data_IF_910701151772
#
_entry.id   IF_910701151772
#
_cell.length_a   1.000
_cell.length_b   1.000
_cell.length_c   1.000
_cell.angle_alpha   90.00
_cell.angle_beta   90.00
_cell.angle_gamma   90.00
#
_symmetry.space_group_name_H-M   'P 1'
#
loop_
_entity.id
_entity.type
_entity.pdbx_description
1 polymer ?
#
# COMPACT_ATOMS: atom_id res chain seq x y z
N UNK A 1 -4.23 16.74 -4.32
CA UNK A 1 -2.93 16.90 -3.78
C UNK A 1 -2.09 17.62 -5.33
N UNK A 2 -1.68 18.80 -5.11
CA UNK A 2 -0.82 19.08 -5.80
C UNK A 2 0.61 19.43 -5.69
N UNK A 3 1.44 19.12 -4.55
CA UNK A 3 2.59 19.27 -4.50
C UNK A 3 3.02 18.52 -2.84
N UNK A 4 4.66 18.06 -2.81
CA UNK A 4 4.99 16.79 -2.04
C UNK A 4 4.57 17.29 -0.95
N UNK A 5 4.48 18.59 -0.11
CA UNK A 5 4.48 18.86 0.97
C UNK A 5 2.56 18.32 1.31
N UNK A 6 1.73 18.64 0.83
CA UNK A 6 0.41 17.92 0.78
C UNK A 6 0.65 16.88 0.79
N UNK A 7 0.93 15.84 0.04
CA UNK A 7 1.03 14.73 -0.27
C UNK A 7 1.97 14.32 1.20
N UNK A 8 3.43 14.57 1.84
CA UNK A 8 3.92 13.99 3.08
C UNK A 8 2.76 14.45 4.04
N UNK A 9 1.89 15.16 4.44
CA UNK A 9 1.20 15.67 5.47
C UNK A 9 -0.11 14.35 5.54
N UNK A 10 -0.54 14.76 3.93
CA UNK A 10 -1.87 13.24 4.00
C UNK A 10 -1.00 12.19 4.40
N UNK A 11 0.03 11.82 4.36
CA UNK A 11 1.27 10.38 4.38
C UNK A 11 0.83 9.92 6.20
N UNK A 12 1.87 11.26 6.28
CA UNK A 12 1.89 11.18 7.91
C UNK A 12 0.83 11.04 8.57
N UNK A 13 -0.34 11.66 8.33
CA UNK A 13 -1.69 11.95 9.13
C UNK A 13 -2.34 9.90 9.10
N UNK A 14 -2.60 9.82 7.79
CA UNK A 14 -3.10 8.25 7.31
C UNK A 14 -2.46 7.26 7.87
N UNK A 15 -0.91 7.24 7.97
CA UNK A 15 0.06 6.15 8.70
C UNK A 15 -0.10 6.23 10.29
N UNK A 16 -0.19 7.46 10.73
CA UNK A 16 -0.64 8.26 12.40
C UNK A 16 -1.94 7.05 12.56
N UNK A 17 -2.77 7.37 12.06
CA UNK A 17 -4.27 6.61 12.42
C UNK A 17 -4.02 5.23 12.01
N UNK A 18 -3.76 4.85 10.79
CA UNK A 18 -3.71 3.23 11.18
C UNK A 18 -2.45 2.72 12.13
N UNK A 19 -1.18 3.38 12.38
CA UNK A 19 -0.67 3.11 13.66
C UNK A 19 -0.95 2.43 14.86
N UNK A 20 -2.09 3.58 15.21
CA UNK A 20 -3.12 3.71 16.57
C UNK A 20 -4.21 2.59 16.62
N UNK A 21 -4.36 1.83 15.35
CA UNK A 21 -5.37 0.90 15.04
C UNK A 21 -4.43 -0.28 15.30
N UNK A 22 -3.31 -0.36 14.22
CA UNK A 22 -2.26 -1.56 14.90
C UNK A 22 -1.65 -1.68 15.99
N UNK A 23 -1.25 -0.91 16.88
CA UNK A 23 -0.85 -0.64 18.12
C UNK A 23 -2.16 -1.81 19.14
N UNK A 24 -3.66 -1.52 18.60
CA UNK A 24 -4.45 -2.98 19.44
C UNK A 24 -4.36 -4.07 19.01
N UNK A 25 -3.67 -4.55 17.91
CA UNK A 25 -3.73 -5.67 17.23
C UNK A 25 -2.61 -6.43 17.82
N UNK A 26 -3.00 -7.87 18.22
CA UNK A 26 -1.43 -8.76 18.52
C UNK A 26 -1.67 -10.08 17.89
N UNK A 27 -1.27 -11.21 17.45
CA UNK A 27 -0.64 -12.26 16.72
C UNK A 27 -2.26 -13.28 16.73
N UNK A 28 -2.99 -13.33 17.82
CA UNK A 28 -4.10 -13.61 17.68
C UNK A 28 -4.96 -13.05 16.48
N UNK A 29 -5.60 -11.53 17.42
CA UNK A 29 -6.28 -10.83 16.37
C UNK A 29 -6.03 -10.49 15.18
N UNK A 30 -4.60 -10.62 14.92
CA UNK A 30 -4.10 -10.26 13.38
C UNK A 30 -4.97 -11.62 12.74
N UNK A 31 -4.97 -12.73 12.95
CA UNK A 31 -5.86 -13.38 12.23
C UNK A 31 -7.24 -13.42 12.38
N UNK A 32 -8.11 -12.83 12.76
CA UNK A 32 -9.47 -12.27 12.50
C UNK A 32 -9.77 -11.60 11.19
N UNK A 33 -10.77 -11.59 10.40
CA UNK A 33 -11.46 -11.23 9.29
C UNK A 33 -12.68 -10.81 9.43
N UNK A 34 -14.00 -10.15 8.53
CA UNK A 34 -14.84 -10.05 8.67
C UNK A 34 -15.64 -11.40 8.35
N UNK A 35 -16.84 -11.22 8.65
CA UNK A 35 -17.97 -12.61 8.15
C UNK A 35 -17.85 -12.73 6.76
N UNK A 36 -18.00 -11.56 5.80
CA UNK A 36 -18.09 -11.92 4.41
C UNK A 36 -16.87 -11.37 3.76
N UNK A 37 -15.71 -11.69 4.10
CA UNK A 37 -14.52 -11.42 3.26
C UNK A 37 -13.52 -11.88 4.32
N UNK A 38 -12.78 -13.06 3.47
CA UNK A 38 -11.92 -14.05 3.73
C UNK A 38 -10.29 -13.16 4.47
N UNK A 39 -9.95 -12.19 3.82
CA UNK A 39 -8.94 -11.02 4.12
C UNK A 39 -9.07 -11.21 5.51
N UNK A 40 -7.70 -11.86 6.30
CA UNK A 40 -7.57 -11.26 8.04
C UNK A 40 -6.62 -10.01 7.51
N UNK A 41 -6.79 -9.61 9.25
CA UNK A 41 -5.83 -8.13 8.98
C UNK A 41 -4.44 -8.45 8.57
N UNK A 42 -3.54 -9.98 9.01
CA UNK A 42 -2.57 -9.84 7.94
C UNK A 42 -2.79 -9.95 6.76
N UNK A 43 -3.23 -10.33 5.85
CA UNK A 43 -3.92 -10.34 4.73
C UNK A 43 -3.75 -8.80 4.25
N UNK A 44 -4.64 -7.89 5.09
CA UNK A 44 -4.64 -6.77 4.76
C UNK A 44 -3.82 -5.69 4.58
N UNK A 45 -3.01 -5.98 5.81
CA UNK A 45 -1.26 -5.27 6.13
C UNK A 45 -0.47 -6.02 5.05
N UNK A 46 -0.33 -7.06 4.85
CA UNK A 46 0.63 -7.66 3.63
C UNK A 46 0.60 -7.29 2.07
N UNK A 47 -0.76 -7.18 1.50
CA UNK A 47 -1.74 -7.03 0.57
C UNK A 47 -0.93 -5.13 0.18
N UNK A 48 -1.13 -4.26 1.60
CA UNK A 48 -0.57 -3.11 1.72
C UNK A 48 0.85 -2.95 1.54
N UNK A 49 1.68 -3.85 1.88
CA UNK A 49 3.12 -3.48 1.79
C UNK A 49 3.75 -4.27 0.54
N UNK A 50 3.06 -4.99 -0.22
CA UNK A 50 3.07 -5.49 -1.57
C UNK A 50 3.43 -4.45 -2.54
N UNK A 51 2.01 -3.90 -2.27
CA UNK A 51 1.31 -2.76 -3.62
C UNK A 51 2.65 -1.50 -3.33
N UNK A 52 3.18 -1.13 -2.01
CA UNK A 52 4.22 -0.23 -2.04
C UNK A 52 5.46 -0.38 -2.31
N UNK A 53 5.98 -1.98 -2.39
CA UNK A 53 6.77 -2.54 -3.20
C UNK A 53 6.66 -2.81 -4.92
N UNK A 54 5.33 -2.76 -5.23
CA UNK A 54 4.88 -2.35 -6.83
C UNK A 54 5.60 -1.18 -7.22
N UNK A 55 4.95 -0.23 -6.52
CA UNK A 55 5.41 1.14 -7.06
C UNK A 55 6.44 1.34 -7.49
N UNK A 56 7.48 1.40 -6.43
CA UNK A 56 8.89 1.24 -6.87
C UNK A 56 9.21 0.47 -7.70
N UNK A 57 8.96 -0.97 -8.51
CA UNK A 57 8.89 -1.37 -9.29
C UNK A 57 8.76 -0.78 -10.22
N UNK A 58 7.05 -0.38 -10.58
CA UNK A 58 7.31 0.49 -11.70
C UNK A 58 7.86 1.64 -11.90
N UNK A 59 8.36 2.38 -10.82
CA UNK A 59 9.24 3.28 -10.91
C UNK A 59 10.73 2.74 -11.40
N UNK A 60 11.21 2.18 -11.32
CA UNK A 60 12.41 1.78 -11.64
C UNK A 60 12.86 0.84 -12.88
N UNK A 61 11.55 0.10 -13.14
CA UNK A 61 11.75 0.09 -14.38
C UNK A 61 11.29 0.51 -15.19
N UNK A 62 10.19 2.30 -15.04
CA UNK A 62 10.43 3.52 -15.84
C UNK A 62 11.56 4.11 -16.28
N UNK A 63 12.64 4.27 -15.11
CA UNK A 63 13.52 4.73 -15.30
C UNK A 63 14.66 3.92 -15.36
N UNK A 64 14.57 2.67 -15.54
CA UNK A 64 15.88 1.60 -16.61
C UNK A 64 15.33 1.18 -17.91
N UNK A 65 14.27 2.56 -18.68
CA UNK A 65 13.85 1.56 -19.51
C UNK A 65 13.27 0.66 -20.23
N UNK A 66 13.49 -0.26 -19.30
CA UNK A 66 12.44 -1.24 -18.90
C UNK A 66 10.38 -0.98 -19.09
N UNK A 67 10.04 -2.06 -19.88
CA UNK A 67 8.48 -2.29 -19.80
C UNK A 67 8.04 -2.35 -18.52
N UNK A 68 7.56 -1.19 -18.19
CA UNK A 68 6.24 -1.16 -16.92
C UNK A 68 5.25 -2.02 -17.47
N UNK A 69 4.96 -2.66 -16.17
CA UNK A 69 3.28 -3.64 -16.59
C UNK A 69 2.40 -2.89 -15.02
N UNK A 70 1.63 -2.50 -15.52
CA UNK A 70 0.68 -1.78 -14.74
C UNK A 70 -0.51 -2.63 -15.16
N UNK A 71 -1.34 -3.37 -13.71
CA UNK A 71 -0.98 -3.19 -12.51
C UNK A 71 0.26 -4.44 -12.42
N UNK A 72 0.63 -5.49 -13.01
CA UNK A 72 1.66 -6.33 -13.36
C UNK A 72 1.50 -7.27 -14.71
N UNK A 73 2.49 -7.80 -15.23
CA UNK A 73 3.19 -8.95 -16.18
C UNK A 73 1.68 -9.79 -15.81
N UNK A 74 0.72 -10.13 -17.04
CA UNK A 74 -0.11 -11.15 -17.52
C UNK A 74 -1.24 -10.53 -16.67
N UNK A 75 -1.57 -9.94 -15.65
CA UNK A 75 -3.00 -9.40 -14.82
C UNK A 75 -3.60 -7.96 -15.49
N UNK A 76 -4.91 -7.87 -15.91
CA UNK A 76 -5.46 -6.77 -15.35
C UNK A 76 -5.71 -6.21 -13.99
N UNK A 77 -6.46 -4.61 -14.13
CA UNK A 77 -7.33 -4.50 -12.57
C UNK A 77 -7.79 -5.41 -12.06
N UNK A 78 -8.75 -5.52 -13.42
CA UNK A 78 -9.95 -6.73 -12.84
C UNK A 78 -9.95 -8.40 -12.31
N UNK A 79 -8.70 -8.55 -12.09
CA UNK A 79 -8.22 -9.73 -12.11
C UNK A 79 -6.82 -9.61 -10.75
N UNK A 80 -7.09 -8.75 -10.21
CA UNK A 80 -6.19 -9.04 -8.84
C UNK A 80 -6.66 -9.27 -8.04
N UNK A 81 -8.18 -10.18 -7.82
CA UNK A 81 -8.38 -11.20 -6.92
C UNK A 81 -7.40 -12.57 -6.90
N UNK A 82 -7.14 -12.64 -7.93
CA UNK A 82 -5.90 -13.92 -8.30
C UNK A 82 -4.80 -13.68 -8.11
N UNK A 83 -4.53 -12.84 -8.12
CA UNK A 83 -3.25 -12.22 -8.35
C UNK A 83 -2.74 -11.92 -6.35
N UNK A 84 -4.12 -11.52 -5.89
CA UNK A 84 -3.85 -11.04 -4.31
C UNK A 84 -3.91 -12.29 -3.87
N UNK A 85 -4.40 -13.16 -4.11
CA UNK A 85 -4.56 -14.36 -3.27
C UNK A 85 -3.35 -15.53 -2.50
N UNK A 86 -2.13 -15.73 -3.48
CA UNK A 86 -0.75 -16.20 -3.09
C UNK A 86 -0.38 -15.09 -2.09
N UNK A 87 -0.46 -13.92 -1.99
CA UNK A 87 -0.11 -13.01 -0.89
C UNK A 87 -1.15 -12.82 0.62
N UNK A 88 -2.08 -13.17 0.45
CA UNK A 88 -3.17 -13.54 1.33
C UNK A 88 -2.28 -14.66 2.62
N UNK A 89 -2.75 -16.20 1.49
CA UNK A 89 -2.43 -17.74 1.61
C UNK A 89 -0.74 -16.91 2.37
N UNK A 90 0.10 -16.55 1.73
CA UNK A 90 1.85 -16.51 2.66
C UNK A 90 1.54 -15.98 3.86
N UNK A 91 0.51 -14.43 3.59
CA UNK A 91 0.12 -13.35 5.13
C UNK A 91 -0.29 -14.46 6.57
N UNK A 92 -0.90 -15.59 6.21
CA UNK A 92 -2.06 -16.33 6.98
C UNK A 92 -0.58 -16.80 8.07
N UNK A 93 -0.04 -17.28 7.16
CA UNK A 93 1.22 -18.13 8.11
C UNK A 93 2.31 -17.88 8.71
N UNK A 94 2.65 -15.99 7.99
CA UNK A 94 3.67 -15.48 8.71
C UNK A 94 3.29 -14.67 10.14
N UNK A 95 4.54 -14.87 10.60
CA UNK A 95 4.64 -14.20 12.13
C UNK A 95 3.76 -12.48 12.10
N UNK A 96 3.05 -12.24 12.81
CA UNK A 96 2.14 -10.87 12.74
C UNK A 96 3.45 -9.84 12.62
N UNK A 97 4.22 -9.83 14.05
CA UNK A 97 5.73 -9.39 14.44
C UNK A 97 6.60 -8.70 12.58
N UNK A 98 6.80 -9.92 12.05
CA UNK A 98 7.34 -9.89 10.67
C UNK A 98 6.74 -9.10 9.67
N UNK A 99 5.22 -9.69 9.77
CA UNK A 99 4.66 -8.46 8.75
C UNK A 99 4.45 -7.34 9.29
N UNK A 100 4.27 -6.75 10.85
CA UNK A 100 4.22 -5.18 10.94
C UNK A 100 5.64 -4.80 10.27
N UNK A 101 6.69 -5.32 10.55
CA UNK A 101 8.28 -4.80 10.49
C UNK A 101 8.56 -4.48 8.74
N UNK A 102 7.77 -5.59 8.12
CA UNK A 102 7.86 -5.02 6.44
C UNK A 102 6.78 -4.26 6.34
N UNK A 103 6.07 -4.20 6.47
CA UNK A 103 5.07 -3.10 6.09
C UNK A 103 5.71 -1.73 6.88
N UNK A 104 6.25 -1.22 8.14
CA UNK A 104 7.08 -0.50 8.50
C UNK A 104 8.03 0.29 7.19
N UNK A 105 8.93 -0.83 7.63
CA UNK A 105 9.65 -0.52 6.46
C UNK A 105 9.28 -0.45 4.68
N UNK A 106 8.16 -0.69 4.41
CA UNK A 106 7.96 0.07 3.16
C UNK A 106 7.08 0.99 3.43
N UNK A 107 6.60 1.20 4.29
CA UNK A 107 6.14 2.64 4.50
C UNK A 107 7.39 3.98 4.51
N UNK A 108 8.46 3.35 5.07
CA UNK A 108 9.14 4.73 5.58
C UNK A 108 10.48 4.37 3.76
N UNK A 109 10.19 3.37 3.14
CA UNK A 109 11.16 3.45 1.78
C UNK A 109 9.58 4.47 1.06
N UNK A 110 8.71 4.09 0.58
CA UNK A 110 7.86 5.09 -0.02
C UNK A 110 7.54 6.69 0.68
N UNK A 111 7.88 6.68 1.75
CA UNK A 111 7.92 8.22 2.31
C UNK A 111 9.51 9.04 2.49
N UNK A 112 10.18 8.08 2.42
CA UNK A 112 11.88 8.77 1.58
C UNK A 112 11.82 9.16 0.45
N UNK A 113 11.18 8.21 -0.73
CA UNK A 113 10.99 8.26 -2.50
C UNK A 113 9.77 9.39 -2.06
N UNK A 114 9.21 9.79 -1.66
CA UNK A 114 8.13 11.14 -2.05
C UNK A 114 9.21 12.44 -1.35
N UNK A 115 10.11 12.16 0.16
CA UNK A 115 10.33 13.64 0.48
C UNK A 115 11.89 13.92 -0.60
N UNK A 116 12.69 12.87 -1.47
CA UNK A 116 13.60 12.93 -2.08
C UNK A 116 13.14 13.78 -3.89
N UNK A 117 11.60 13.65 -3.87
CA UNK A 117 11.12 14.00 -5.33
C UNK A 117 11.01 15.50 -4.98
N UNK A 118 10.69 16.33 -6.17
CA UNK A 118 10.47 17.28 -6.59
C UNK A 118 8.93 17.48 -6.82
N UNK A 119 7.98 18.81 -6.84
CA UNK A 119 6.76 19.23 -6.97
C UNK A 119 6.60 18.61 -8.71
N UNK A 120 7.75 19.10 -9.65
CA UNK A 120 7.52 18.40 -10.89
C UNK A 120 7.53 17.52 -11.11
N UNK A 121 8.46 16.45 -10.29
CA UNK A 121 8.93 14.80 -10.75
C UNK A 121 7.29 14.13 -10.52
N UNK A 122 6.60 14.55 -9.56
CA UNK A 122 5.43 14.15 -8.85
C UNK A 122 4.25 14.89 -9.35
N UNK A 123 3.87 15.80 -9.88
CA UNK A 123 2.73 16.20 -10.36
C UNK A 123 2.77 16.80 -11.71
N UNK A 124 4.15 16.81 -12.51
CA UNK A 124 4.13 17.45 -13.84
C UNK A 124 3.40 15.63 -14.79
N UNK A 125 2.58 16.07 -15.62
CA UNK A 125 2.22 15.23 -16.62
C UNK A 125 3.03 14.39 -17.51
N UNK A 126 2.92 13.18 -17.98
CA UNK A 126 3.75 12.85 -18.82
C UNK A 126 5.70 13.16 -18.34
N UNK A 127 5.76 12.97 -17.07
CA UNK A 127 7.13 12.95 -16.74
C UNK A 127 8.00 12.01 -16.74
N UNK A 128 6.33 10.57 -15.94
CA UNK A 128 7.02 9.24 -16.08
C UNK A 128 6.39 8.71 -17.27
N UNK A 129 6.73 7.86 -18.44
CA UNK A 129 5.74 7.37 -19.37
C UNK A 129 4.77 6.76 -19.33
N UNK A 130 4.76 6.05 -18.08
CA UNK A 130 4.20 4.65 -18.18
C UNK A 130 2.93 4.68 -17.03
N UNK A 131 2.97 6.21 -16.33
CA UNK A 131 1.97 6.52 -15.57
C UNK A 131 0.78 6.76 -16.30
N UNK A 132 0.25 7.19 -17.52
CA UNK A 132 -0.39 7.24 -18.46
C UNK A 132 -1.36 8.66 -18.09
N UNK A 133 -2.50 8.61 -17.78
CA UNK A 133 -3.07 9.80 -17.57
C UNK A 133 -3.02 10.27 -15.65
N UNK A 134 -2.45 9.59 -15.15
CA UNK A 134 -1.99 10.02 -14.01
C UNK A 134 -0.57 10.16 -13.26
N UNK A 135 -0.44 11.52 -12.24
CA UNK A 135 0.85 11.85 -11.99
C UNK A 135 1.28 10.58 -11.29
N UNK A 136 3.02 11.20 -11.15
CA UNK A 136 3.48 10.06 -10.65
C UNK A 136 3.01 10.42 -8.87
N UNK A 137 3.04 11.15 -8.82
CA UNK A 137 2.30 11.72 -6.95
C UNK A 137 0.91 10.89 -6.85
N UNK A 138 0.09 10.86 -8.00
CA UNK A 138 -1.06 10.29 -7.66
C UNK A 138 -0.92 8.64 -7.74
N UNK A 139 -0.15 7.91 -8.44
CA UNK A 139 0.30 6.61 -7.48
C UNK A 139 0.90 6.28 -6.52
N UNK A 140 1.90 7.41 -6.07
CA UNK A 140 2.60 7.37 -4.23
C UNK A 140 0.93 7.65 -3.67
N UNK A 141 0.24 8.03 -3.95
CA UNK A 141 -0.74 8.50 -3.16
C UNK A 141 -1.49 7.18 -2.94
N UNK A 142 -2.17 6.95 -4.04
CA UNK A 142 -3.06 5.33 -3.87
C UNK A 142 -2.32 4.55 -3.66
N UNK A 143 -0.86 4.32 -3.40
CA UNK A 143 -0.35 3.02 -3.05
C UNK A 143 -0.24 2.97 -1.28
N UNK A 144 0.28 4.80 -0.70
CA UNK A 144 -0.07 5.01 0.83
C UNK A 144 -0.46 5.39 1.28
N UNK A 145 -1.00 6.91 1.48
CA UNK A 145 -2.35 7.63 1.90
C UNK A 145 -3.60 6.72 2.24
N UNK A 146 -3.81 6.43 0.78
CA UNK A 146 -5.19 5.95 0.17
C UNK A 146 -5.35 4.32 0.74
N UNK A 147 -4.79 3.98 0.56
CA UNK A 147 -4.02 2.18 1.13
C UNK A 147 -4.20 2.25 2.79
N UNK A 148 -3.53 3.42 3.16
CA UNK A 148 -3.25 3.20 4.98
C UNK A 148 -4.96 3.51 5.58
N UNK A 149 -5.58 4.63 4.65
CA UNK A 149 -7.22 4.89 4.94
C UNK A 149 -8.04 3.67 4.68
N UNK A 150 -7.96 2.64 3.94
CA UNK A 150 -9.17 2.11 3.37
C UNK A 150 -8.53 1.15 4.76
N UNK A 151 -7.08 0.87 4.77
CA UNK A 151 -7.11 -0.37 5.72
C UNK A 151 -7.32 -0.19 6.96
N UNK A 152 -6.87 1.23 7.48
CA UNK A 152 -7.89 1.32 8.62
C UNK A 152 -9.10 1.55 8.91
N UNK A 153 -9.84 1.52 8.15
CA UNK A 153 -11.39 1.45 8.04
C UNK A 153 -11.49 -0.17 8.11
N UNK A 154 -11.18 -1.41 7.45
CA UNK A 154 -11.07 -2.15 7.28
C UNK A 154 -10.64 -3.24 8.51
N UNK A 155 -9.77 -3.07 9.54
CA UNK A 155 -9.58 -3.71 10.44
C UNK A 155 -10.13 -2.99 11.70
N UNK A 156 -10.65 -1.93 11.80
CA UNK A 156 -11.65 -1.02 12.76
C UNK A 156 -12.66 -1.71 12.67
N UNK A 157 -13.06 -2.23 11.45
CA UNK A 157 -14.32 -3.17 11.45
C UNK A 157 -14.52 -4.71 11.58
N UNK A 158 -13.21 -4.99 11.52
CA UNK A 158 -12.61 -6.84 11.70
C UNK A 158 -12.87 -6.25 12.99
N UNK A 159 -12.15 -5.66 14.04
CA UNK A 159 -11.55 -5.89 15.52
C UNK A 159 -13.14 -5.19 16.34
N UNK A 160 -14.07 -4.40 15.58
CA UNK A 160 -15.67 -4.35 16.13
C UNK A 160 -16.33 -5.11 16.09
N UNK A 161 -16.12 -5.87 15.41
CA UNK A 161 -16.97 -7.21 14.82
C UNK A 161 -16.82 -8.43 16.00
N UNK A 162 -15.32 -8.20 16.30
CA UNK A 162 -14.71 -9.67 17.39
C UNK A 162 -15.26 -9.16 18.87
N UNK A 163 -15.67 -8.16 19.26
CA UNK A 163 -16.31 -7.64 20.63
C UNK A 163 -17.65 -8.39 20.95
#
# INVERSE_FOLDING_TARGET
MNNKTELLTVFDKELTKLGKTLAAVDEHSSGFSAPDDPATIKGIIAHRTHWMGMFHRWYEDGVAGRQVFVPTKGYKWNQLKAYNAPIYAKANITPWAALLSDFETACEHLRTFIASRTDHELYTDGVCGWTGKWTLGRYAEASGPSHFRSANTYIRAILNSAR
#
